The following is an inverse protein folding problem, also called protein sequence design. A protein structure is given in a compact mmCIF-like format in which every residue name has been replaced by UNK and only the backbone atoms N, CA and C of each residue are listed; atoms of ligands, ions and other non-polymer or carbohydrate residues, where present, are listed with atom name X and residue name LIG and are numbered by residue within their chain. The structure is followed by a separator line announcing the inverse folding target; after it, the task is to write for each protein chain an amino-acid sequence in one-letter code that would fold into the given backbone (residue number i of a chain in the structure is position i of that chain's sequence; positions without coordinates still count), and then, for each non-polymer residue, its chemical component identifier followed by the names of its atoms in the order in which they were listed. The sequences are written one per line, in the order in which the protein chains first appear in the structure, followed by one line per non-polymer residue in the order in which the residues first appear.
data_IF_880796108261
#
_entry.id   IF_880796108261
#
_cell.length_a   1.000
_cell.length_b   1.000
_cell.length_c   1.000
_cell.angle_alpha   90.00
_cell.angle_beta   90.00
_cell.angle_gamma   90.00
#
_symmetry.space_group_name_H-M   'P 1'
#
loop_
_entity.id
_entity.type
_entity.pdbx_description
1 polymer ?
#
# COMPACT_ATOMS: atom_id res chain seq x y z
N UNK A 1 1.22 14.93 -4.97
CA UNK A 1 -0.23 15.23 -4.46
C UNK A 1 -0.45 16.63 -5.47
N UNK A 2 -0.39 17.44 -3.68
CA UNK A 2 -0.75 19.14 -4.58
C UNK A 2 -0.42 19.57 -6.06
N UNK A 3 0.79 18.95 -6.66
CA UNK A 3 1.02 19.56 -8.07
C UNK A 3 0.31 18.97 -9.02
N UNK A 4 0.03 17.62 -8.82
CA UNK A 4 -0.76 16.99 -10.12
C UNK A 4 -2.26 17.06 -9.69
N UNK A 5 -2.43 17.98 -9.19
CA UNK A 5 -3.98 18.52 -8.40
C UNK A 5 -4.78 18.77 -9.45
N UNK A 6 -4.75 18.98 -10.84
CA UNK A 6 -5.13 19.40 -11.94
C UNK A 6 -5.49 17.94 -12.83
N UNK A 7 -4.66 16.97 -12.50
CA UNK A 7 -5.22 15.96 -12.88
C UNK A 7 -6.03 14.85 -12.36
N UNK A 8 -6.07 15.10 -10.80
CA UNK A 8 -6.82 14.31 -9.60
C UNK A 8 -8.01 14.96 -9.42
N UNK A 9 -8.69 14.19 -10.78
CA UNK A 9 -10.25 14.84 -10.57
C UNK A 9 -11.29 13.51 -10.02
N UNK A 10 -10.62 12.12 -10.26
CA UNK A 10 -11.51 10.88 -10.08
C UNK A 10 -10.83 10.18 -8.92
N UNK A 11 -10.77 9.29 -8.57
CA UNK A 11 -10.16 8.59 -7.49
C UNK A 11 -9.22 8.41 -8.10
N UNK A 12 -8.20 7.97 -7.21
CA UNK A 12 -6.67 8.24 -7.68
C UNK A 12 -5.87 6.71 -6.30
N UNK A 13 -4.89 6.33 -7.16
CA UNK A 13 -4.36 5.39 -6.58
C UNK A 13 -2.72 6.38 -6.36
N UNK A 14 -2.15 5.88 -5.09
CA UNK A 14 -0.76 6.60 -4.76
C UNK A 14 0.13 5.26 -4.42
N UNK A 15 1.46 5.01 -4.91
CA UNK A 15 2.19 3.74 -4.82
C UNK A 15 3.21 4.80 -4.86
N UNK A 16 4.45 3.96 -4.12
CA UNK A 16 6.05 4.23 -4.28
C UNK A 16 6.27 3.41 -5.58
N UNK A 17 7.25 4.30 -6.20
CA UNK A 17 7.53 3.67 -7.56
C UNK A 17 8.71 2.79 -6.91
N UNK A 18 8.83 2.34 -5.71
CA UNK A 18 10.04 1.21 -5.47
C UNK A 18 9.14 0.32 -4.74
N UNK A 19 8.17 0.31 -4.99
CA UNK A 19 7.01 -0.72 -3.89
C UNK A 19 7.25 -1.76 -4.96
N UNK A 20 7.25 -3.29 -4.60
CA UNK A 20 6.97 -4.26 -5.20
C UNK A 20 5.65 -5.17 -4.06
N UNK A 21 4.44 -5.13 -5.18
CA UNK A 21 3.29 -5.79 -4.55
C UNK A 21 2.67 -6.74 -4.96
N UNK A 22 2.38 -7.87 -4.97
CA UNK A 22 0.68 -8.67 -4.86
C UNK A 22 -0.61 -8.20 -4.40
N UNK A 23 -1.37 -7.89 -5.15
CA UNK A 23 -2.80 -7.10 -4.60
C UNK A 23 -3.78 -7.18 -5.27
N UNK A 24 -5.18 -8.01 -5.27
CA UNK A 24 -5.96 -7.50 -6.04
C UNK A 24 -6.31 -6.04 -6.15
N UNK A 25 -5.95 -5.03 -6.90
CA UNK A 25 -6.67 -3.95 -7.18
C UNK A 25 -8.32 -3.28 -7.20
N UNK A 26 -8.59 -4.53 -8.08
CA UNK A 26 -10.22 -4.62 -8.43
C UNK A 26 -10.56 -4.54 -6.61
N UNK A 27 -10.66 -5.47 -6.25
CA UNK A 27 -10.21 -5.59 -4.50
C UNK A 27 -10.43 -4.08 -3.82
N UNK A 28 -9.25 -3.70 -3.81
CA UNK A 28 -9.04 -2.41 -3.24
C UNK A 28 -9.94 -1.10 -3.63
N UNK A 29 -10.38 -1.16 -4.90
CA UNK A 29 -11.29 -0.29 -5.33
C UNK A 29 -12.73 -0.89 -5.09
N UNK A 30 -13.38 -2.24 -5.35
CA UNK A 30 -14.72 -2.38 -4.91
C UNK A 30 -14.50 -2.42 -3.18
N UNK A 31 -13.55 -2.74 -2.14
CA UNK A 31 -13.66 -2.20 -1.09
C UNK A 31 -13.82 -0.01 -0.76
N UNK A 32 -13.04 0.18 -1.34
CA UNK A 32 -12.76 1.80 -1.30
C UNK A 32 -14.66 2.26 -1.42
N UNK A 33 -15.35 1.76 -2.64
CA UNK A 33 -16.62 2.44 -2.50
C UNK A 33 -17.85 1.46 -2.13
N UNK A 34 -17.77 0.43 -1.83
CA UNK A 34 -18.21 -0.01 -0.39
C UNK A 34 -18.68 0.89 0.86
N UNK A 35 -17.11 0.84 1.42
CA UNK A 35 -16.79 1.86 2.47
C UNK A 35 -17.21 3.23 2.11
N UNK A 36 -17.42 3.95 0.92
CA UNK A 36 -17.48 5.13 1.16
C UNK A 36 -16.51 6.09 1.40
N UNK A 37 -15.30 5.49 1.39
CA UNK A 37 -14.24 6.23 1.82
C UNK A 37 -13.53 7.45 0.99
N UNK A 38 -13.21 8.13 1.99
CA UNK A 38 -12.32 9.08 1.50
C UNK A 38 -10.86 8.50 0.93
N UNK A 39 -10.42 7.40 1.79
CA UNK A 39 -9.22 7.35 1.83
C UNK A 39 -9.01 5.77 2.25
N UNK A 40 -8.68 4.86 1.38
CA UNK A 40 -8.49 3.92 2.04
C UNK A 40 -6.52 3.72 1.55
N UNK A 41 -6.17 2.94 2.98
CA UNK A 41 -4.78 2.69 3.19
C UNK A 41 -4.92 0.59 3.20
N UNK A 42 -3.51 0.21 1.66
CA UNK A 42 -3.28 -1.23 1.99
C UNK A 42 -2.55 -1.45 3.21
N UNK A 43 -2.92 -2.12 4.11
CA UNK A 43 -1.83 -3.01 4.81
C UNK A 43 -1.64 -4.29 4.96
N UNK A 44 -0.63 -4.46 5.99
CA UNK A 44 0.25 -5.65 5.76
C UNK A 44 0.61 -6.47 7.03
N UNK A 45 -0.10 -7.29 7.97
CA UNK A 45 0.09 -8.26 9.16
C UNK A 45 2.30 -7.82 9.41
N UNK A 46 2.97 -8.15 7.65
CA UNK A 46 4.61 -8.57 8.14
C UNK A 46 4.85 -6.94 7.34
N UNK A 47 6.26 -7.05 7.81
CA UNK A 47 7.38 -5.95 7.55
C UNK A 47 7.82 -5.49 6.27
N UNK A 48 7.53 -4.84 5.50
CA UNK A 48 7.79 -4.89 3.75
C UNK A 48 8.47 -3.49 4.06
N UNK A 49 9.23 -3.05 5.40
CA UNK A 49 10.10 -2.15 5.29
C UNK A 49 10.57 -1.31 6.79
N UNK A 50 10.79 0.06 6.45
CA UNK A 50 11.03 0.95 8.07
C UNK A 50 9.69 1.47 8.12
N UNK A 51 8.36 0.88 7.59
CA UNK A 51 7.06 1.60 7.76
C UNK A 51 6.54 2.11 9.03
N UNK A 52 6.04 2.39 9.33
CA UNK A 52 4.48 3.27 10.30
C UNK A 52 3.75 2.10 10.67
N UNK A 53 3.30 2.37 11.14
CA UNK A 53 2.03 1.62 12.04
C UNK A 53 0.57 1.53 11.98
N UNK A 54 -0.52 0.74 12.02
CA UNK A 54 -2.14 1.79 11.81
C UNK A 54 -2.72 0.87 12.21
N UNK A 55 -3.29 1.63 13.72
CA UNK A 55 -4.81 0.73 14.21
C UNK A 55 -5.94 0.31 13.17
N UNK A 56 -6.33 -0.71 13.38
CA UNK A 56 -7.81 -0.56 12.75
C UNK A 56 -8.68 -1.07 13.94
N UNK A 57 -10.08 -0.69 13.80
CA UNK A 57 -11.50 -1.17 14.17
C UNK A 57 -11.74 -2.35 13.58
N UNK A 58 -12.65 -3.01 14.14
CA UNK A 58 -13.31 -4.45 13.82
C UNK A 58 -14.08 -4.08 12.51
N UNK A 59 -14.43 -2.95 11.79
CA UNK A 59 -15.59 -2.53 10.34
C UNK A 59 -13.99 -1.82 9.60
N UNK A 60 -13.06 -2.17 9.72
CA UNK A 60 -11.39 -1.58 9.30
C UNK A 60 -11.51 -0.19 9.14
N UNK A 61 -12.27 0.71 10.24
CA UNK A 61 -11.64 2.31 9.79
C UNK A 61 -10.24 2.21 10.74
N UNK A 62 -9.74 3.21 10.02
CA UNK A 62 -8.28 3.75 10.88
C UNK A 62 -8.77 4.47 12.07
N UNK A 63 -8.39 3.76 13.05
CA UNK A 63 -8.00 4.30 14.54
C UNK A 63 -7.12 5.15 15.15
N UNK A 64 -5.76 5.24 14.34
CA UNK A 64 -4.73 5.82 14.78
C UNK A 64 -3.56 5.33 14.16
N UNK A 65 -2.20 5.61 14.50
CA UNK A 65 -0.90 5.60 13.72
C UNK A 65 0.47 5.83 14.49
N UNK A 66 0.96 5.31 14.01
CA UNK A 66 1.83 5.16 15.25
C UNK A 66 3.34 4.97 14.69
N UNK A 67 4.61 5.07 14.85
CA UNK A 67 6.01 4.78 14.32
C UNK A 67 6.61 3.97 14.67
N UNK A 68 6.15 3.47 16.13
CA UNK A 68 6.34 2.16 16.81
C UNK A 68 5.68 1.22 17.11
N UNK A 69 6.15 0.00 16.75
CA UNK A 69 5.80 -1.37 17.47
C UNK A 69 5.06 -0.93 19.14
N UNK A 70 3.69 -0.99 19.32
CA UNK A 70 3.31 -0.38 20.69
C UNK A 70 2.20 -1.85 20.98
N UNK A 71 2.14 -2.85 20.10
CA UNK A 71 1.39 -3.82 20.26
C UNK A 71 -0.23 -3.24 20.02
N UNK A 72 -0.66 -2.49 19.68
CA UNK A 72 -2.24 -1.66 19.68
C UNK A 72 -2.73 -0.72 17.94
N UNK A 73 -1.12 -0.85 16.89
CA UNK A 73 -0.99 -0.87 15.39
C UNK A 73 -0.72 -2.46 15.23
N UNK A 74 -1.34 -3.17 14.74
CA UNK A 74 -0.59 -4.39 14.27
C UNK A 74 -0.36 -4.67 13.02
N UNK A 75 -1.13 -3.47 12.06
CA UNK A 75 -0.90 -3.92 10.46
C UNK A 75 0.29 -2.23 10.20
N UNK A 76 1.06 -2.77 9.18
CA UNK A 76 2.17 -1.89 8.58
C UNK A 76 1.04 -1.13 7.08
N UNK A 77 1.69 0.28 7.43
CA UNK A 77 1.09 0.91 6.40
C UNK A 77 1.93 0.25 5.04
N UNK A 78 1.57 0.39 3.98
CA UNK A 78 2.11 -0.09 3.00
C UNK A 78 3.02 1.02 2.04
N UNK A 79 2.20 1.96 2.10
CA UNK A 79 2.76 3.40 1.22
C UNK A 79 1.35 3.32 0.28
N UNK A 80 0.78 2.22 -0.15
CA UNK A 80 -0.41 2.12 -0.70
C UNK A 80 -1.30 2.96 -0.26
N UNK A 81 -2.22 3.72 -1.21
CA UNK A 81 -2.93 4.17 -1.04
C UNK A 81 -4.30 4.46 -2.29
N UNK A 82 -5.48 4.46 -1.66
CA UNK A 82 -6.57 4.93 -2.82
C UNK A 82 -7.65 6.06 -2.33
N UNK A 83 -7.65 7.21 -2.72
CA UNK A 83 -8.28 8.44 -2.53
C UNK A 83 -9.05 9.08 -3.45
N UNK A 84 -9.93 10.03 -2.32
CA UNK A 84 -11.01 10.54 -3.42
C UNK A 84 -9.98 11.58 -3.76
N UNK A 85 -10.34 12.55 -4.49
CA UNK A 85 -9.86 13.99 -5.25
C UNK A 85 -10.19 15.54 -4.16
N UNK A 86 -11.25 14.93 -3.05
CA UNK A 86 -11.45 16.23 -1.65
C UNK A 86 -10.32 15.69 -0.78
N UNK A 87 -9.38 14.80 -0.52
CA UNK A 87 -7.76 14.54 0.18
C UNK A 87 -7.10 15.69 -0.29
N UNK A 88 -7.19 16.10 -1.17
CA UNK A 88 -6.33 17.36 -1.80
C UNK A 88 -6.64 18.74 -0.87
N UNK A 89 -7.67 18.72 -0.45
CA UNK A 89 -7.88 20.27 0.00
C UNK A 89 -7.16 20.00 1.69
N UNK A 90 -7.30 18.86 1.99
CA UNK A 90 -6.07 18.93 3.41
C UNK A 90 -4.69 18.73 3.10
N UNK A 91 -4.44 18.77 1.96
CA UNK A 91 -2.79 18.97 1.57
C UNK A 91 -2.71 20.57 1.51
N UNK A 92 -1.25 20.99 2.22
CA UNK A 92 -1.54 22.37 2.11
C UNK A 92 -1.04 22.87 0.84
N UNK A 93 -1.05 24.37 0.83
CA UNK A 93 -0.69 24.78 -0.70
C UNK A 93 0.91 24.81 -0.60
N UNK A 94 2.20 24.84 -1.49
CA UNK A 94 3.44 24.95 -1.08
C UNK A 94 4.31 24.55 -0.49
N UNK A 95 3.66 23.87 0.41
CA UNK A 95 4.98 23.21 1.24
C UNK A 95 4.82 21.72 1.11
N UNK A 96 5.99 21.01 1.78
CA UNK A 96 6.24 19.39 1.18
C UNK A 96 5.25 19.12 2.55
N UNK A 97 4.49 18.02 2.21
CA UNK A 97 3.28 17.28 3.08
C UNK A 97 3.50 15.52 3.05
N UNK A 98 4.09 15.48 3.75
CA UNK A 98 4.03 13.60 4.24
C UNK A 98 2.07 12.96 4.36
N UNK A 99 1.96 11.99 3.50
CA UNK A 99 0.85 11.38 4.08
C UNK A 99 0.55 10.72 5.07
N UNK A 100 1.39 9.67 5.71
CA UNK A 100 1.41 9.43 7.02
C UNK A 100 1.17 10.16 8.35
N UNK A 101 2.22 11.33 8.32
CA UNK A 101 2.48 11.67 9.61
C UNK A 101 1.77 13.45 9.64
N UNK A 102 0.99 13.73 8.23
CA UNK A 102 0.24 14.66 7.57
C UNK A 102 -1.05 14.83 7.34
N UNK A 103 -1.45 14.13 5.83
CA UNK A 103 -2.45 14.12 5.50
C UNK A 103 -3.53 13.01 6.11
N UNK A 104 -3.10 11.56 6.45
CA UNK A 104 -4.01 10.91 7.20
C UNK A 104 -4.10 11.43 8.82
N UNK A 105 -3.64 11.99 9.47
CA UNK A 105 -3.92 12.42 11.01
C UNK A 105 -4.55 13.35 10.86
N UNK A 106 -5.08 14.56 9.74
CA UNK A 106 -5.98 15.69 9.10
C UNK A 106 -7.59 14.83 8.77
N UNK A 107 -7.19 13.99 7.97
CA UNK A 107 -8.32 13.35 7.71
C UNK A 107 -9.03 12.91 8.54
N UNK A 108 -8.54 11.94 9.59
CA UNK A 108 -8.95 11.40 10.83
C UNK A 108 -9.52 12.54 11.68
N UNK A 109 -8.55 13.52 11.75
CA UNK A 109 -9.28 14.75 12.88
C UNK A 109 -10.31 15.37 12.13
N UNK A 110 -10.19 15.75 10.77
CA UNK A 110 -12.19 15.90 10.83
C UNK A 110 -13.07 14.78 10.52
N UNK A 111 -13.09 13.49 11.01
CA UNK A 111 -13.84 12.80 11.14
C UNK A 111 -13.94 11.83 9.70
N UNK A 112 -13.32 12.35 8.68
CA UNK A 112 -13.20 11.86 7.44
C UNK A 112 -12.90 9.89 7.61
N UNK A 113 -13.69 9.56 7.08
CA UNK A 113 -13.69 8.02 6.43
C UNK A 113 -12.38 7.28 5.80
N UNK A 114 -11.36 6.88 6.89
CA UNK A 114 -10.47 6.19 6.45
C UNK A 114 -10.45 4.85 6.87
N UNK A 115 -9.94 3.80 5.65
CA UNK A 115 -10.30 2.34 5.88
C UNK A 115 -8.70 2.07 5.80
N UNK A 116 -8.67 0.58 6.34
CA UNK A 116 -7.47 0.03 6.02
C UNK A 116 -7.88 -0.98 5.19
N UNK A 117 -7.68 -1.77 4.36
CA UNK A 117 -7.71 -3.26 3.16
C UNK A 117 -6.48 -3.85 4.07
N UNK A 118 -6.80 -4.69 4.22
CA UNK A 118 -5.51 -6.02 4.59
C UNK A 118 -5.41 -6.62 3.26
N UNK A 119 -4.23 -6.75 3.17
CA UNK A 119 -3.51 -7.72 2.07
C UNK A 119 -2.75 -8.60 2.28
N UNK A 120 -2.43 -10.31 1.72
CA UNK A 120 -1.81 -11.34 2.46
C UNK A 120 -0.64 -11.42 1.23
N UNK A 121 -0.91 -10.66 0.30
CA UNK A 121 0.23 -10.96 -1.03
C UNK A 121 1.62 -10.51 -1.06
N UNK A 122 2.67 -10.47 -1.52
CA UNK A 122 3.57 -10.32 -1.40
C UNK A 122 4.08 -8.70 -1.30
N UNK A 123 4.98 -8.28 -0.25
CA UNK A 123 5.06 -6.97 -0.26
C UNK A 123 6.84 -6.75 -0.23
N UNK A 124 7.22 -6.20 -1.18
CA UNK A 124 9.34 -5.59 -0.37
C UNK A 124 8.99 -4.44 -1.50
N UNK A 125 9.65 -3.06 -0.29
CA UNK A 125 10.27 -2.33 -0.92
C UNK A 125 11.84 -2.20 -1.24
N UNK A 126 12.26 -1.64 -2.66
CA UNK A 126 13.25 -1.67 -3.24
C UNK A 126 14.39 -0.92 -2.67
N UNK A 127 14.50 -0.24 -1.59
CA UNK A 127 15.07 1.01 -0.96
C UNK A 127 16.17 0.71 -0.39
N UNK A 128 16.98 -0.61 -0.36
CA UNK A 128 18.23 -1.19 -0.08
C UNK A 128 18.64 -2.16 -1.19
N UNK A 129 20.29 -2.22 -1.59
CA UNK A 129 20.43 -3.78 -2.26
C UNK A 129 20.09 -4.84 -1.75
N UNK A 130 20.14 -5.45 -0.45
CA UNK A 130 19.48 -6.42 0.11
C UNK A 130 17.89 -6.79 -0.46
N UNK A 131 16.95 -5.95 -0.36
CA UNK A 131 16.06 -5.79 -0.16
C UNK A 131 15.74 -6.33 -1.64
N UNK A 132 16.44 -5.51 -3.09
CA UNK A 132 16.27 -5.65 -4.17
C UNK A 132 17.29 -7.26 -4.78
N UNK A 133 17.97 -7.46 -3.77
CA UNK A 133 18.66 -8.77 -4.17
C UNK A 133 17.71 -9.97 -3.76
N UNK A 134 16.86 -9.49 -2.45
CA UNK A 134 16.10 -10.56 -2.14
C UNK A 134 14.54 -10.86 -3.14
N UNK A 135 13.98 -9.88 -4.01
CA UNK A 135 13.51 -9.13 -4.04
C UNK A 135 13.46 -10.29 -5.78
N UNK A 136 14.76 -10.29 -6.84
CA UNK A 136 15.16 -10.81 -7.36
C UNK A 136 15.30 -12.58 -7.24
N UNK A 137 15.88 -13.05 -5.79
CA UNK A 137 15.82 -14.31 -5.37
C UNK A 137 14.28 -15.02 -5.17
N UNK A 138 13.33 -13.88 -4.66
CA UNK A 138 12.41 -14.59 -4.66
C UNK A 138 11.68 -14.54 -5.74
N UNK A 139 11.51 -13.86 -6.76
CA UNK A 139 10.95 -14.06 -8.18
C UNK A 139 11.64 -15.49 -8.93
N UNK A 140 13.07 -15.26 -8.81
CA UNK A 140 13.76 -16.64 -9.28
C UNK A 140 13.21 -18.23 -8.60
N UNK A 141 13.15 -17.80 -7.44
CA UNK A 141 12.43 -18.87 -6.79
C UNK A 141 10.51 -19.25 -7.13
N UNK A 142 9.75 -18.10 -7.51
CA UNK A 142 8.51 -18.68 -8.25
C UNK A 142 8.87 -19.30 -9.75
N UNK A 143 9.68 -18.63 -10.41
CA UNK A 143 9.73 -19.12 -11.51
C UNK A 143 10.51 -21.05 -11.69
N UNK A 144 10.86 -21.33 -10.64
CA UNK A 144 11.19 -23.08 -10.52
C UNK A 144 10.94 -23.16 -9.81
N UNK A 145 9.21 -23.22 -8.94
CA UNK A 145 8.14 -23.71 -8.51
C UNK A 145 8.56 -24.24 -7.36
N UNK A 146 9.54 -23.18 -6.63
CA UNK A 146 9.80 -23.41 -5.33
C UNK A 146 9.19 -22.51 -4.38
N UNK A 147 8.21 -21.58 -4.52
CA UNK A 147 7.06 -20.64 -3.88
C UNK A 147 6.20 -21.83 -2.85
N UNK A 148 6.44 -20.59 -1.62
CA UNK A 148 5.52 -21.38 -0.87
C UNK A 148 4.57 -20.38 -0.69
N UNK A 149 4.05 -19.62 -1.82
CA UNK A 149 2.74 -18.94 -2.35
C UNK A 149 2.65 -17.28 -1.21
N UNK A 150 4.47 -16.63 -0.73
CA UNK A 150 4.63 -15.59 -0.84
C UNK A 150 4.59 -14.94 -1.82
N UNK A 151 4.86 -15.15 -2.77
CA UNK A 151 5.25 -13.91 -4.35
C UNK A 151 4.25 -15.11 -5.18
N UNK A 152 3.62 -13.84 -6.22
CA UNK A 152 2.65 -14.59 -7.02
C UNK A 152 3.60 -15.47 -8.03
N UNK A 153 3.38 -16.09 -8.28
CA UNK A 153 3.68 -17.49 -9.29
C UNK A 153 3.40 -16.20 -10.96
N UNK A 154 5.15 -16.40 -11.46
CA UNK A 154 5.38 -15.42 -12.83
C UNK A 154 4.52 -16.37 -13.70
N UNK A 155 3.21 -15.49 -13.81
CA UNK A 155 2.20 -15.77 -15.17
C UNK A 155 2.42 -15.70 -16.44
N UNK A 156 4.30 -15.36 -16.37
CA UNK A 156 4.78 -14.67 -17.55
C UNK A 156 6.26 -14.35 -17.94
N UNK A 157 6.55 -15.16 -17.08
CA UNK A 157 8.18 -15.49 -17.35
C UNK A 157 8.32 -16.14 -18.64
N UNK A 158 8.01 -15.97 -19.77
CA UNK A 158 8.80 -16.20 -20.96
C UNK A 158 9.49 -14.98 -21.38
N UNK A 159 11.10 -15.67 -21.03
CA UNK A 159 11.95 -15.01 -22.03
C UNK A 159 11.78 -16.35 -23.39
N UNK A 160 11.87 -15.67 -24.56
CA UNK A 160 11.73 -16.82 -26.01
C UNK A 160 11.36 -18.01 -25.82
N UNK A 161 9.39 -17.54 -25.17
CA UNK A 161 8.14 -18.78 -25.87
C UNK A 161 9.03 -19.88 -25.19
N UNK A 162 9.76 -20.44 -24.50
CA UNK A 162 9.87 -21.90 -24.34
C UNK A 162 9.76 -21.92 -22.83
N UNK A 163 8.82 -23.01 -22.27
CA UNK A 163 8.58 -23.36 -20.87
C UNK A 163 9.80 -24.11 -20.65
N UNK A 164 10.81 -24.41 -19.88
CA UNK A 164 11.46 -25.44 -19.58
C UNK A 164 11.32 -25.91 -18.11
N UNK A 165 10.64 -27.35 -18.58
CA UNK A 165 10.33 -27.62 -17.32
C UNK A 165 11.15 -29.09 -16.94
#
# INVERSE_FOLDING_TARGET
LKWAASSLTEPFIVMPADSLIDTDLAELIAYHQKRAAVATVLVHAENGGSQAMLGLAEDGRVTGLSQQRDGWHPWYNSGIYLFEPEVLNYIPQRTCSDIHSQLLPALLAADRPVFGLQTAGYWNTLGSFSRYEQAQIDWLKTAAGQNNGHVPASRHATIDGQAYG
#
